data_IF_384327541445
#
_entry.id   IF_384327541445
#
_cell.length_a   1.000
_cell.length_b   1.000
_cell.length_c   1.000
_cell.angle_alpha   90.00
_cell.angle_beta   90.00
_cell.angle_gamma   90.00
#
_symmetry.space_group_name_H-M   'P 1'
#
loop_
_entity.id
_entity.type
_entity.pdbx_description
1 polymer ?
#
# COMPACT_ATOMS: atom_id res chain seq x y z
N UNK A 1 -9.78 1.57 4.98
CA UNK A 1 -9.05 2.27 5.53
C UNK A 1 -7.46 1.90 6.05
N UNK A 2 -6.44 2.48 5.37
CA UNK A 2 -5.07 2.06 5.60
C UNK A 2 -4.82 2.45 6.62
N UNK A 3 -3.99 1.17 7.97
CA UNK A 3 -3.87 2.28 9.25
C UNK A 3 -2.27 2.10 9.20
N UNK A 4 -1.41 2.82 10.50
CA UNK A 4 -0.13 2.52 10.52
C UNK A 4 0.39 1.52 10.44
N UNK A 5 0.99 0.80 9.63
CA UNK A 5 1.37 -0.65 10.38
C UNK A 5 1.08 -1.46 8.71
N UNK A 6 0.14 -1.09 8.18
CA UNK A 6 -0.42 -1.64 6.88
C UNK A 6 1.12 -1.71 5.99
N UNK A 7 0.86 -3.31 5.27
CA UNK A 7 1.81 -3.09 4.36
C UNK A 7 1.38 -3.72 3.12
N UNK A 8 2.06 -3.24 1.73
CA UNK A 8 1.87 -3.28 0.49
C UNK A 8 2.49 -4.02 -0.14
N UNK A 9 2.20 -4.52 -1.51
CA UNK A 9 3.59 -5.22 -2.03
C UNK A 9 2.87 -4.73 -3.40
N UNK A 10 4.10 -4.80 -4.52
CA UNK A 10 3.73 -4.48 -5.92
C UNK A 10 4.42 -6.16 -6.22
N UNK A 11 3.54 -6.59 -7.04
CA UNK A 11 3.36 -7.84 -7.42
C UNK A 11 4.48 -8.18 -9.14
N UNK A 12 4.45 -6.73 -9.25
CA UNK A 12 5.60 -6.60 -10.73
C UNK A 12 6.63 -6.29 -10.18
N UNK A 13 7.35 -5.67 -9.24
CA UNK A 13 8.67 -5.43 -8.97
C UNK A 13 9.06 -6.15 -7.74
N UNK A 14 8.07 -6.28 -6.68
CA UNK A 14 8.19 -7.12 -5.22
C UNK A 14 8.55 -5.96 -4.18
N UNK A 15 8.47 -4.62 -4.31
CA UNK A 15 8.33 -3.16 -3.86
C UNK A 15 7.65 -3.89 -2.57
N UNK A 16 8.46 -3.60 -1.45
CA UNK A 16 7.20 -3.61 0.29
C UNK A 16 7.06 -2.71 0.62
N UNK A 17 6.51 -1.59 0.93
CA UNK A 17 6.29 -0.30 1.37
C UNK A 17 5.05 -0.46 2.34
N UNK A 18 5.72 0.20 3.97
CA UNK A 18 4.64 -0.33 5.17
C UNK A 18 4.02 1.51 5.33
N UNK A 19 2.55 1.67 5.63
CA UNK A 19 2.00 3.00 6.42
C UNK A 19 2.60 3.15 7.68
N UNK A 20 3.43 4.71 7.22
CA UNK A 20 4.17 4.45 8.40
C UNK A 20 3.22 6.08 9.14
N UNK A 21 2.36 7.08 8.53
CA UNK A 21 1.53 7.73 8.97
C UNK A 21 0.02 7.92 7.71
N UNK A 22 -0.95 7.75 8.04
CA UNK A 22 -2.46 7.29 7.75
C UNK A 22 -2.58 9.17 6.94
N UNK A 23 -2.90 9.49 5.62
CA UNK A 23 -3.42 11.46 5.16
C UNK A 23 -4.64 11.25 5.69
N UNK A 24 -5.51 10.32 6.05
CA UNK A 24 -6.71 10.42 6.40
C UNK A 24 -7.87 10.96 5.25
N UNK A 25 -7.58 11.22 4.48
CA UNK A 25 -8.14 10.86 3.31
C UNK A 25 -8.64 9.96 2.76
N UNK A 26 -9.75 10.24 2.05
CA UNK A 26 -10.68 8.55 1.58
C UNK A 26 -9.63 7.72 0.65
N UNK A 27 -10.37 6.53 0.40
CA UNK A 27 -9.22 5.34 -0.27
C UNK A 27 -8.49 5.99 -1.21
N UNK A 28 -7.55 5.99 -1.20
CA UNK A 28 -6.21 6.33 -2.38
C UNK A 28 -5.80 4.92 -2.71
N UNK A 29 -6.00 4.74 -3.65
CA UNK A 29 -5.43 3.39 -4.39
C UNK A 29 -3.71 3.64 -4.39
N UNK A 30 -3.11 2.91 -3.59
CA UNK A 30 -1.62 2.95 -3.86
C UNK A 30 -1.10 2.20 -5.77
N UNK A 31 -0.26 3.04 -5.76
CA UNK A 31 0.15 2.27 -7.40
C UNK A 31 1.50 2.52 -7.70
N UNK A 32 2.10 1.30 -8.14
CA UNK A 32 3.59 0.56 -8.60
C UNK A 32 3.37 0.13 -9.76
N UNK A 33 4.39 0.20 -10.60
CA UNK A 33 4.52 -0.04 -11.97
C UNK A 33 2.85 0.03 -12.77
N UNK A 34 2.63 1.37 -12.31
CA UNK A 34 1.07 1.45 -13.35
C UNK A 34 -0.36 0.58 -12.89
N UNK A 35 0.62 -0.34 -11.90
CA UNK A 35 -0.85 -1.05 -11.18
C UNK A 35 -0.91 -0.98 -9.83
N UNK A 36 -2.73 -1.16 -9.05
CA UNK A 36 -2.67 -0.87 -7.94
C UNK A 36 -2.03 -2.00 -7.26
N UNK A 37 -1.50 -1.52 -5.88
CA UNK A 37 -0.36 -2.75 -5.08
C UNK A 37 -1.51 -3.32 -3.80
N UNK A 38 -1.35 -4.20 -3.67
CA UNK A 38 -1.67 -5.25 -3.13
C UNK A 38 -1.80 -4.75 -1.65
N UNK A 39 -2.48 -5.33 -0.23
CA UNK A 39 -2.67 -5.20 0.95
C UNK A 39 -1.92 -6.69 1.12
N UNK A 40 -0.28 -6.27 1.75
CA UNK A 40 0.17 -8.25 2.55
C UNK A 40 -0.47 -8.22 4.28
N UNK A 41 -1.81 -8.83 3.84
CA UNK A 41 -1.95 -9.34 4.83
C UNK A 41 -1.22 -10.74 5.75
N UNK A 42 -1.46 -10.47 7.34
CA UNK A 42 -0.55 -11.70 7.84
C UNK A 42 -0.85 -13.04 7.77
#
# INVERSE_FOLDING_TARGET
MAKKGSKYKCEECGLVVVVDEACGCSSCDLICCGVPMKEVKP
#
